data_IF_497882477290
#
_entry.id   IF_497882477290
#
_cell.length_a   1.000
_cell.length_b   1.000
_cell.length_c   1.000
_cell.angle_alpha   90.00
_cell.angle_beta   90.00
_cell.angle_gamma   90.00
#
_symmetry.space_group_name_H-M   'P 1'
#
loop_
_entity.id
_entity.type
_entity.pdbx_description
1 polymer ?
#
# COMPACT_ATOMS: atom_id res chain seq x y z
N UNK A 1 4.41 3.85 10.91
CA UNK A 1 3.48 5.13 10.14
C UNK A 1 3.91 5.19 8.90
N UNK A 2 3.07 5.01 7.96
CA UNK A 2 3.11 5.02 6.44
C UNK A 2 3.46 5.94 5.78
N UNK A 3 5.20 7.20 6.46
CA UNK A 3 6.08 7.67 6.19
C UNK A 3 6.78 6.66 6.27
N UNK A 4 7.01 5.52 7.06
CA UNK A 4 8.47 4.65 6.75
C UNK A 4 7.81 3.85 6.11
N UNK A 5 7.13 3.53 5.17
CA UNK A 5 7.25 3.03 3.65
C UNK A 5 7.94 3.37 2.43
N UNK A 6 8.10 2.41 1.71
CA UNK A 6 9.04 3.40 0.66
C UNK A 6 8.10 4.06 -0.38
N UNK A 7 8.28 4.81 -1.41
CA UNK A 7 7.51 5.58 -1.82
C UNK A 7 6.35 5.01 -2.11
N UNK A 8 6.32 3.16 -3.25
CA UNK A 8 5.71 2.68 -3.85
C UNK A 8 4.54 2.15 -2.95
N UNK A 9 4.82 1.72 -1.89
CA UNK A 9 3.68 1.51 -1.00
C UNK A 9 2.72 2.36 -0.40
N UNK A 10 3.45 3.45 -0.08
CA UNK A 10 2.43 4.52 0.61
C UNK A 10 1.45 5.07 -1.03
N UNK A 11 2.17 5.51 -2.25
CA UNK A 11 1.30 5.03 -2.96
C UNK A 11 0.04 4.59 -3.07
N UNK A 12 0.38 3.51 -3.10
CA UNK A 12 -0.78 2.41 -3.12
C UNK A 12 -2.19 2.35 -2.22
N UNK A 13 -1.12 2.39 -0.72
CA UNK A 13 -1.93 2.28 0.01
C UNK A 13 -2.59 3.27 0.35
N UNK A 14 -2.17 4.61 -0.13
CA UNK A 14 -3.34 5.82 -0.45
C UNK A 14 -4.38 5.97 -0.92
N UNK A 15 -4.13 5.26 -2.26
CA UNK A 15 -5.03 5.25 -3.44
C UNK A 15 -5.80 4.54 -2.64
N UNK A 16 -5.87 3.15 -2.03
CA UNK A 16 -6.57 2.33 -1.86
C UNK A 16 -7.42 2.84 -0.75
N UNK A 17 -6.72 2.82 0.72
CA UNK A 17 -7.49 3.34 1.65
C UNK A 17 -8.45 4.72 2.07
N UNK A 18 -7.05 5.37 1.36
CA UNK A 18 -8.01 7.05 1.73
C UNK A 18 -8.55 7.31 0.21
N UNK A 19 -8.32 6.99 -0.71
CA UNK A 19 -9.03 7.48 -2.10
C UNK A 19 -10.12 6.20 -2.88
N UNK A 20 -10.16 5.20 -2.18
CA UNK A 20 -11.25 4.29 -2.60
C UNK A 20 -11.05 3.75 -3.23
N UNK A 21 -9.83 3.96 -4.64
CA UNK A 21 -9.78 2.97 -5.61
C UNK A 21 -9.57 1.64 -5.65
N UNK A 22 -10.19 0.60 -6.38
CA UNK A 22 -9.86 -0.73 -6.57
C UNK A 22 -8.85 -1.15 -7.30
N UNK A 23 -8.28 -2.15 -6.64
CA UNK A 23 -6.58 -2.59 -7.22
C UNK A 23 -6.67 -2.42 -8.87
N UNK A 24 -7.58 -3.12 -9.79
CA UNK A 24 -7.60 -2.37 -10.51
C UNK A 24 -7.44 -1.60 -11.50
N UNK A 25 -7.70 -0.37 -10.70
CA UNK A 25 -7.99 1.23 -10.84
C UNK A 25 -6.55 1.40 -10.76
N UNK A 26 -5.79 1.45 -9.56
CA UNK A 26 -4.46 1.68 -9.28
C UNK A 26 -3.38 1.23 -10.05
N UNK A 27 -4.10 0.00 -10.70
CA UNK A 27 -2.84 -0.32 -11.78
C UNK A 27 -2.81 0.17 -13.06
N UNK A 28 -3.90 0.94 -13.28
CA UNK A 28 -3.99 1.77 -14.16
C UNK A 28 -3.81 3.34 -14.00
N UNK A 29 -3.87 3.55 -13.00
CA UNK A 29 -3.32 4.72 -12.58
C UNK A 29 -1.59 5.08 -12.61
N UNK A 30 -1.06 3.78 -11.60
CA UNK A 30 0.18 3.59 -11.86
C UNK A 30 0.67 2.73 -13.06
N UNK A 31 -0.07 2.66 -13.72
CA UNK A 31 0.65 1.94 -15.10
C UNK A 31 1.42 0.80 -15.05
N UNK A 32 0.51 0.11 -13.64
CA UNK A 32 1.22 -1.32 -13.74
C UNK A 32 0.24 -2.59 -13.47
N UNK A 33 1.19 -3.92 -13.42
CA UNK A 33 0.01 -5.16 -13.55
C UNK A 33 -0.78 -5.13 -11.93
N UNK A 34 -2.20 -5.94 -12.32
CA UNK A 34 -2.37 -5.87 -11.28
C UNK A 34 -1.70 -6.68 -10.04
N UNK A 35 -1.60 -7.99 -10.90
CA UNK A 35 -0.66 -8.69 -9.39
C UNK A 35 0.40 -8.02 -9.23
N UNK A 36 1.21 -7.02 -9.77
CA UNK A 36 2.19 -5.77 -8.87
C UNK A 36 1.49 -5.39 -8.04
N UNK A 37 0.98 -4.74 -8.25
CA UNK A 37 -0.25 -4.45 -6.97
C UNK A 37 -0.53 -4.62 -5.90
N UNK A 38 -1.69 -5.83 -6.36
CA UNK A 38 -1.79 -6.48 -5.09
C UNK A 38 -0.71 -6.86 -3.96
N UNK A 39 0.22 -7.74 -4.87
CA UNK A 39 1.72 -8.13 -4.35
C UNK A 39 2.34 -6.72 -2.97
N UNK A 40 2.22 -5.86 -3.87
CA UNK A 40 2.78 -4.58 -3.17
C UNK A 40 2.19 -3.78 -2.13
N UNK A 41 0.38 -4.27 -2.14
CA UNK A 41 -0.29 -3.95 -1.41
C UNK A 41 -0.11 -4.63 0.16
N UNK A 42 0.06 -6.16 -0.52
CA UNK A 42 0.33 -7.18 0.71
C UNK A 42 1.24 -6.87 1.76
N UNK A 43 2.47 -6.31 0.93
CA UNK A 43 3.37 -6.10 1.42
C UNK A 43 3.46 -4.99 2.38
N UNK A 44 2.75 -4.10 1.70
CA UNK A 44 2.50 -2.93 2.37
C UNK A 44 1.65 -3.04 4.17
N UNK A 45 1.11 -3.94 3.85
CA UNK A 45 -0.20 -3.70 5.07
C UNK A 45 0.92 -4.98 6.22
N UNK A 46 1.42 -5.87 5.61
CA UNK A 46 2.28 -6.43 6.98
C UNK A 46 3.84 -5.09 7.01
N UNK A 47 4.24 -4.49 6.46
CA UNK A 47 4.71 -3.75 6.97
C UNK A 47 4.57 -2.62 8.19
N UNK A 48 3.22 -2.41 7.71
CA UNK A 48 2.27 -1.42 8.74
C UNK A 48 1.78 -2.16 9.21
N UNK A 49 1.77 -2.94 9.75
CA UNK A 49 1.13 -3.87 11.02
C UNK A 49 2.45 -4.27 11.75
N UNK A 50 3.88 -4.01 11.23
CA UNK A 50 4.81 -4.57 12.67
C UNK A 50 5.20 -3.09 12.66
N UNK A 51 5.31 -1.87 12.01
CA UNK A 51 5.84 -0.93 12.84
C UNK A 51 4.60 -0.20 13.74
N UNK A 52 2.71 -0.67 13.57
CA UNK A 52 2.22 -0.56 14.50
C UNK A 52 2.70 -1.39 15.58
N UNK A 53 2.80 -2.73 15.78
CA UNK A 53 2.76 -3.13 16.26
C UNK A 53 3.68 -3.19 17.53
N UNK A 54 5.47 -2.60 17.08
CA UNK A 54 6.35 -2.20 17.62
C UNK A 54 6.27 -0.72 18.09
N UNK A 55 5.24 0.36 17.88
CA UNK A 55 5.04 1.06 18.38
C UNK A 55 3.82 0.96 20.09
N UNK A 56 2.80 0.00 19.48
CA UNK A 56 2.71 -0.01 21.01
C UNK A 56 3.27 -0.72 22.21
N UNK A 57 4.14 -1.43 21.55
CA UNK A 57 4.83 -1.66 22.83
C UNK A 57 6.12 -0.40 23.40
#
# INVERSE_FOLDING_TARGET
EIMKLPKDYRNIIYLYYYEGYKIKEIAKILKQKQNTINSKLTRARKKLKEIMEVEYE
#
